data_IF_725437291892
#
_entry.id   IF_725437291892
#
_cell.length_a   1.000
_cell.length_b   1.000
_cell.length_c   1.000
_cell.angle_alpha   90.00
_cell.angle_beta   90.00
_cell.angle_gamma   90.00
#
_symmetry.space_group_name_H-M   'P 1'
#
loop_
_entity.id
_entity.type
_entity.pdbx_description
1 polymer ?
#
# COMPACT_ATOMS: atom_id res chain seq x y z
N UNK A 1 -12.73 9.07 -1.03
CA UNK A 1 -11.06 9.52 -2.16
C UNK A 1 -12.26 9.37 -3.03
N UNK A 2 -11.60 10.40 -4.38
CA UNK A 2 -11.82 10.36 -5.98
C UNK A 2 -11.10 8.94 -6.35
N UNK A 3 -11.83 8.42 -7.05
CA UNK A 3 -11.44 7.60 -7.88
C UNK A 3 -10.64 7.47 -9.15
N UNK A 4 -9.37 8.31 -9.14
CA UNK A 4 -9.05 8.42 -10.40
C UNK A 4 -7.58 7.95 -10.47
N UNK A 5 -7.84 7.07 -11.23
CA UNK A 5 -7.03 5.94 -11.84
C UNK A 5 -7.15 4.93 -10.16
N UNK A 6 -7.56 3.72 -11.12
CA UNK A 6 -7.50 2.87 -9.93
C UNK A 6 -6.10 2.42 -9.13
N UNK A 7 -5.03 2.60 -10.33
CA UNK A 7 -3.64 1.93 -9.56
C UNK A 7 -3.33 3.22 -8.49
N UNK A 8 -3.83 4.35 -8.43
CA UNK A 8 -3.91 5.46 -7.39
C UNK A 8 -4.35 4.98 -6.42
N UNK A 9 -5.67 4.64 -6.60
CA UNK A 9 -6.54 4.39 -5.38
C UNK A 9 -6.17 3.41 -4.49
N UNK A 10 -5.85 2.34 -4.74
CA UNK A 10 -5.18 1.16 -4.09
C UNK A 10 -4.05 2.06 -2.83
N UNK A 11 -2.90 2.82 -3.91
CA UNK A 11 -2.01 3.55 -3.23
C UNK A 11 -2.06 4.50 -2.11
N UNK A 12 -3.47 4.89 -2.29
CA UNK A 12 -4.16 6.05 -1.63
C UNK A 12 -4.96 5.53 -0.14
N UNK A 13 -5.29 3.99 -0.51
CA UNK A 13 -6.01 2.93 0.56
C UNK A 13 -4.77 3.11 1.22
N UNK A 14 -3.68 2.50 0.38
CA UNK A 14 -2.70 1.87 1.52
C UNK A 14 -1.90 2.99 2.85
N UNK A 15 -1.32 3.97 1.83
CA UNK A 15 -1.42 5.20 2.50
C UNK A 15 -2.06 6.00 3.72
N UNK A 16 -3.51 5.82 2.91
CA UNK A 16 -4.40 6.39 4.00
C UNK A 16 -4.36 5.57 5.77
N UNK A 17 -4.35 3.99 5.41
CA UNK A 17 -4.40 2.76 6.46
C UNK A 17 -3.38 3.22 7.46
N UNK A 18 -1.82 3.46 6.82
CA UNK A 18 -0.39 3.85 7.52
C UNK A 18 -0.41 4.88 8.07
N UNK A 19 -1.67 6.05 7.88
CA UNK A 19 -1.98 7.41 8.95
C UNK A 19 -2.70 6.94 10.11
N UNK A 20 -3.78 6.06 9.73
CA UNK A 20 -4.66 5.89 10.91
C UNK A 20 -4.43 4.79 11.43
N UNK A 21 -3.60 3.93 11.37
CA UNK A 21 -2.89 2.90 12.11
C UNK A 21 -1.81 3.52 13.20
N UNK A 22 -1.73 4.64 12.72
CA UNK A 22 -0.54 6.02 13.60
C UNK A 22 -1.86 6.59 14.65
N UNK A 23 -3.03 7.06 14.25
CA UNK A 23 -4.13 8.12 14.75
C UNK A 23 -5.11 7.39 14.69
N UNK A 24 -5.74 7.55 16.25
CA UNK A 24 -7.05 7.17 16.94
C UNK A 24 -7.97 7.16 16.50
N UNK A 25 -8.51 6.61 14.91
CA UNK A 25 -10.25 6.71 14.50
C UNK A 25 -10.39 6.81 13.23
N UNK A 26 -10.69 5.53 12.72
CA UNK A 26 -11.05 4.91 11.40
C UNK A 26 -12.65 5.91 11.27
N UNK A 27 -12.88 6.62 10.39
CA UNK A 27 -14.20 7.42 10.04
C UNK A 27 -14.90 6.47 8.87
N UNK A 28 -15.91 5.95 9.14
CA UNK A 28 -17.06 4.86 9.09
C UNK A 28 -17.40 4.80 6.96
N UNK A 29 -16.99 6.30 6.87
CA UNK A 29 -16.81 6.19 5.23
C UNK A 29 -16.06 5.60 4.61
N UNK A 30 -15.16 5.05 5.36
CA UNK A 30 -13.71 4.31 4.84
C UNK A 30 -13.84 2.66 5.44
N UNK A 31 -14.94 2.39 5.67
CA UNK A 31 -14.91 0.89 5.76
C UNK A 31 -14.83 -0.26 4.94
N UNK A 32 -14.86 0.06 3.79
CA UNK A 32 -14.84 -0.69 2.84
C UNK A 32 -13.50 -1.03 1.62
N UNK A 33 -12.78 0.39 2.26
CA UNK A 33 -11.26 0.37 1.72
C UNK A 33 -10.39 -0.12 2.42
N UNK A 34 -10.42 -0.23 3.79
CA UNK A 34 -9.43 -0.48 5.40
C UNK A 34 -10.05 -1.85 5.09
N UNK A 35 -10.98 -2.60 5.13
CA UNK A 35 -11.38 -4.17 5.27
C UNK A 35 -10.50 -4.24 3.88
N UNK A 36 -10.72 -3.74 2.69
CA UNK A 36 -9.72 -4.33 1.74
C UNK A 36 -8.28 -4.35 1.76
N UNK A 37 -7.88 -3.26 2.64
CA UNK A 37 -6.36 -3.49 2.93
C UNK A 37 -5.76 -4.13 4.23
N UNK A 38 -7.05 -4.47 5.25
CA UNK A 38 -6.64 -5.84 6.02
C UNK A 38 -7.01 -6.67 5.57
N UNK A 39 -7.53 -7.38 4.50
CA UNK A 39 -7.30 -8.51 4.09
C UNK A 39 -6.57 -8.39 3.00
N UNK A 40 -5.76 -7.62 2.08
CA UNK A 40 -4.42 -7.84 1.32
C UNK A 40 -3.68 -8.10 2.71
N UNK A 41 -3.60 -7.40 3.70
CA UNK A 41 -2.76 -7.70 4.75
C UNK A 41 -2.74 -9.48 5.39
N UNK A 42 -3.95 -10.15 5.02
CA UNK A 42 -4.52 -10.97 5.88
C UNK A 42 -3.66 -12.51 4.67
N UNK A 43 -3.84 -11.97 3.72
CA UNK A 43 -3.66 -12.49 2.25
C UNK A 43 -2.21 -12.74 2.58
N UNK A 44 -1.19 -11.75 2.50
CA UNK A 44 -0.11 -12.02 2.21
C UNK A 44 0.57 -12.52 3.87
N UNK A 45 0.05 -12.60 4.60
CA UNK A 45 0.22 -13.25 6.06
C UNK A 45 -0.07 -14.74 6.21
N UNK A 46 -0.80 -15.27 5.23
CA UNK A 46 -1.74 -16.44 5.38
C UNK A 46 -0.45 -17.12 4.59
N UNK A 47 0.36 -16.75 3.53
CA UNK A 47 1.21 -17.01 2.19
C UNK A 47 2.42 -17.00 2.33
N UNK A 48 3.21 -16.50 3.73
CA UNK A 48 3.95 -15.94 4.56
C UNK A 48 4.83 -15.11 3.41
N UNK A 49 4.55 -13.96 2.84
CA UNK A 49 5.05 -13.12 2.23
C UNK A 49 5.06 -11.64 2.98
N UNK A 50 6.01 -11.75 4.03
CA UNK A 50 5.87 -10.61 4.78
C UNK A 50 6.67 -9.62 4.48
N UNK A 51 7.74 -10.12 3.52
CA UNK A 51 8.42 -8.58 2.81
C UNK A 51 7.37 -7.75 2.05
N UNK A 52 6.62 -8.51 1.45
CA UNK A 52 5.64 -7.77 1.01
C UNK A 52 4.79 -6.47 1.52
N UNK A 53 4.10 -7.16 2.73
CA UNK A 53 3.72 -6.01 4.01
C UNK A 53 4.48 -5.25 4.22
N UNK A 54 5.96 -5.55 4.63
CA UNK A 54 6.75 -4.62 4.99
C UNK A 54 7.02 -3.21 3.76
N UNK A 55 7.54 -3.98 2.63
CA UNK A 55 7.29 -3.34 1.39
C UNK A 55 5.70 -1.99 1.23
N UNK A 56 5.01 -2.49 1.55
CA UNK A 56 3.72 -1.79 1.82
C UNK A 56 3.99 -0.55 2.46
N UNK A 57 4.43 -0.75 3.63
CA UNK A 57 4.63 -0.14 4.93
C UNK A 57 5.14 1.09 4.56
N UNK A 58 6.75 0.80 4.31
CA UNK A 58 7.61 1.48 3.49
C UNK A 58 7.73 2.48 2.57
N UNK A 59 7.02 1.89 1.75
CA UNK A 59 6.71 2.54 0.29
C UNK A 59 5.70 3.56 0.28
N UNK A 60 4.18 2.96 0.67
CA UNK A 60 3.59 3.46 1.03
C UNK A 60 3.05 4.03 2.18
N UNK A 61 2.67 3.25 2.80
CA UNK A 61 1.83 3.56 4.45
C UNK A 61 2.70 4.98 4.77
N UNK A 62 4.47 5.05 4.43
CA UNK A 62 4.90 6.31 5.17
C UNK A 62 5.27 7.50 4.06
N UNK A 63 4.07 7.24 2.92
CA UNK A 63 4.01 8.61 1.63
C UNK A 63 3.40 9.90 2.70
N UNK A 64 3.98 11.34 2.14
CA UNK A 64 3.34 12.57 2.95
C UNK A 64 1.98 12.58 2.45
N UNK A 65 1.19 13.23 3.56
CA UNK A 65 -0.06 13.92 3.18
C UNK A 65 -0.12 14.98 2.37
N UNK A 66 -1.44 14.69 1.48
CA UNK A 66 -1.49 15.88 0.30
C UNK A 66 -0.71 15.71 -1.25
N UNK A 67 -0.69 16.64 -2.06
CA UNK A 67 -0.19 16.36 -3.23
C UNK A 67 1.31 15.35 -3.37
N UNK A 68 1.21 14.43 -3.98
CA UNK A 68 2.82 13.61 -4.39
C UNK A 68 3.58 14.53 -4.87
N UNK A 69 4.70 15.24 -5.18
CA UNK A 69 5.88 15.11 -6.15
C UNK A 69 6.27 14.11 -6.93
N UNK A 70 6.81 14.02 -8.32
CA UNK A 70 6.87 13.75 -8.94
C UNK A 70 7.92 12.41 -8.67
N UNK A 71 8.33 11.71 -8.85
CA UNK A 71 9.20 10.61 -8.75
C UNK A 71 9.36 9.86 -7.41
N UNK A 72 8.37 10.25 -6.47
CA UNK A 72 8.72 9.76 -4.67
C UNK A 72 8.07 8.77 -4.19
N UNK A 73 7.91 8.30 -5.43
CA UNK A 73 7.23 6.00 -4.87
C UNK A 73 8.60 5.69 -5.73
N UNK A 74 8.90 6.43 -6.82
CA UNK A 74 10.34 5.84 -7.21
C UNK A 74 11.32 5.43 -6.47
N UNK A 75 11.59 6.62 -5.43
CA UNK A 75 12.60 7.25 -4.60
C UNK A 75 12.35 6.23 -3.60
N UNK A 76 11.27 6.06 -2.84
CA UNK A 76 10.72 5.10 -2.27
C UNK A 76 11.02 3.91 -2.22
N UNK A 77 11.11 3.45 -3.82
CA UNK A 77 11.01 2.00 -3.94
C UNK A 77 12.62 1.44 -4.21
N UNK A 78 13.24 2.67 -4.42
CA UNK A 78 14.73 2.40 -4.44
C UNK A 78 15.35 2.68 -3.13
N UNK A 79 14.98 2.99 -2.11
CA UNK A 79 15.32 3.30 -0.50
C UNK A 79 15.20 1.39 -0.37
N UNK A 80 13.46 1.31 -0.62
CA UNK A 80 13.37 0.04 0.79
C UNK A 80 14.16 -0.97 -0.33
N UNK A 81 14.37 -0.93 -1.67
CA UNK A 81 15.17 -2.22 -2.16
C UNK A 81 16.49 -2.23 -1.92
N UNK A 82 17.39 -1.41 -1.28
CA UNK A 82 18.59 -1.31 -0.69
C UNK A 82 18.55 -1.38 0.30
N UNK A 83 17.28 -0.91 1.56
CA UNK A 83 17.47 -1.34 2.95
C UNK A 83 16.71 -2.85 3.03
N UNK A 84 16.46 -3.18 2.18
CA UNK A 84 15.68 -5.00 2.33
C UNK A 84 16.64 -5.73 1.32
N UNK A 85 17.97 -5.26 0.74
CA UNK A 85 18.92 -6.12 -0.14
C UNK A 85 18.35 -6.78 -1.12
N UNK A 86 17.16 -5.99 -1.75
CA UNK A 86 16.19 -6.74 -2.84
C UNK A 86 16.40 -5.98 -4.33
N UNK A 87 16.26 -6.16 -5.25
CA UNK A 87 16.12 -5.56 -6.72
C UNK A 87 14.63 -5.11 -6.57
N UNK A 88 15.06 -3.46 -7.07
CA UNK A 88 13.87 -2.98 -7.21
C UNK A 88 13.05 -3.43 -8.30
N UNK A 89 13.32 -4.49 -9.11
CA UNK A 89 12.28 -4.40 -10.28
C UNK A 89 11.41 -5.66 -9.31
N UNK A 90 12.02 -6.44 -8.32
CA UNK A 90 11.17 -7.42 -7.20
C UNK A 90 10.11 -6.46 -6.17
N UNK A 91 10.84 -5.35 -6.16
CA UNK A 91 10.00 -4.72 -5.34
C UNK A 91 9.16 -4.43 -6.08
N UNK A 92 9.00 -3.80 -7.26
CA UNK A 92 7.78 -3.48 -7.56
C UNK A 92 6.97 -4.26 -8.18
N UNK A 93 7.39 -5.72 -8.42
CA UNK A 93 6.47 -7.20 -8.80
C UNK A 93 6.08 -7.23 -7.60
N UNK A 94 5.87 -7.51 -6.20
CA UNK A 94 5.78 -7.02 -5.35
C UNK A 94 4.61 -6.38 -4.44
N UNK A 95 4.91 -5.10 -4.88
CA UNK A 95 4.04 -4.18 -4.68
C UNK A 95 2.93 -4.20 -5.80
N UNK A 96 2.85 -4.44 -7.07
CA UNK A 96 2.14 -4.84 -8.03
C UNK A 96 1.28 -5.88 -8.10
N UNK A 97 1.52 -6.82 -7.41
CA UNK A 97 0.61 -7.82 -6.68
C UNK A 97 0.03 -7.60 -5.89
N UNK A 98 0.17 -6.76 -4.56
CA UNK A 98 -0.36 -6.14 -3.66
C UNK A 98 -1.37 -5.07 -4.01
N UNK A 99 -1.16 -4.60 -4.72
CA UNK A 99 -2.31 -3.12 -5.35
C UNK A 99 -3.24 -4.29 -6.24
N UNK A 100 -3.11 -5.61 -6.57
CA UNK A 100 -4.13 -6.85 -7.33
C UNK A 100 -4.94 -7.17 -6.62
N UNK A 101 -4.08 -7.38 -5.46
CA UNK A 101 -5.55 -8.17 -4.14
C UNK A 101 -6.13 -7.48 -3.61
N UNK A 102 -5.47 -5.80 -3.13
CA UNK A 102 -6.03 -5.05 -2.95
C UNK A 102 -7.74 -4.73 -4.14
N UNK A 103 -7.64 -5.12 -5.57
CA UNK A 103 -8.92 -4.32 -6.57
C UNK A 103 -9.53 -5.89 -6.26
N UNK A 104 -8.73 -7.10 -5.78
CA UNK A 104 -9.76 -8.47 -5.93
C UNK A 104 -10.90 -8.33 -4.61
N UNK A 105 -10.32 -7.69 -3.65
CA UNK A 105 -11.17 -7.50 -1.92
C UNK A 105 -12.17 -5.96 -2.61
N UNK A 106 -11.42 -5.65 -3.09
CA UNK A 106 -12.31 -3.76 -3.12
C UNK A 106 -13.37 -3.98 -4.02
N UNK A 107 -13.49 -5.21 -4.90
CA UNK A 107 -15.33 -5.38 -5.72
C UNK A 107 -16.17 -6.21 -4.44
N UNK A 108 -16.94 -5.40 -4.16
CA UNK A 108 -18.07 -5.77 -3.38
C UNK A 108 -18.73 -4.48 -3.48
#
# INVERSE_FOLDING_TARGET
MEQDNIKNYAVAAFRYYGHISDSSGVPPEDSDTIDAVISVRRHLCVEGDAETITLIDKVYGSLPNGRLHRNVITHRVNAAAEEMNMDARTVWRKLARARRLFFAYYIH
#
